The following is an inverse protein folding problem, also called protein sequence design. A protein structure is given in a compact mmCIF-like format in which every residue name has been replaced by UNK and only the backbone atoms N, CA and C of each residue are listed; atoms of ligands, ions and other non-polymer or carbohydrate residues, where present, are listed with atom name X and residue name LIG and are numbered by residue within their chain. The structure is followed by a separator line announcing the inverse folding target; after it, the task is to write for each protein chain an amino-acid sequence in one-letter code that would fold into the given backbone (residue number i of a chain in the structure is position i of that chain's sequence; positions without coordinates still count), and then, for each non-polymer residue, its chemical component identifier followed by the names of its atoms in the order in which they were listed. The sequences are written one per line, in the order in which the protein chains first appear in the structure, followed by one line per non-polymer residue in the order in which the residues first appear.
data_IF_550900345565
#
_entry.id   IF_550900345565
#
_cell.length_a   1.000
_cell.length_b   1.000
_cell.length_c   1.000
_cell.angle_alpha   90.00
_cell.angle_beta   90.00
_cell.angle_gamma   90.00
#
_symmetry.space_group_name_H-M   'P 1'
#
loop_
_entity.id
_entity.type
_entity.pdbx_description
1 polymer ?
#
# COMPACT_ATOMS: atom_id res chain seq x y z
N UNK A 1 -22.44 -7.18 23.36
CA UNK A 1 -22.23 -7.02 21.83
C UNK A 1 -22.81 -6.91 20.78
N UNK A 2 -22.73 -6.27 19.27
CA UNK A 2 -23.42 -6.17 18.23
C UNK A 2 -23.23 -8.17 18.04
N UNK A 3 -24.08 -8.31 16.97
CA UNK A 3 -24.32 -9.97 16.47
C UNK A 3 -22.61 -9.65 15.37
N UNK A 4 -22.22 -10.72 15.01
CA UNK A 4 -21.72 -10.87 14.10
C UNK A 4 -21.78 -10.61 12.64
N UNK A 5 -20.95 -9.93 11.74
CA UNK A 5 -21.30 -8.83 10.94
C UNK A 5 -21.25 -9.88 9.74
N UNK A 6 -21.21 -10.46 8.72
CA UNK A 6 -21.02 -10.98 7.52
C UNK A 6 -20.64 -10.24 6.30
N UNK A 7 -19.26 -9.59 5.96
CA UNK A 7 -18.88 -8.61 5.39
C UNK A 7 -18.32 -9.42 3.61
N UNK A 8 -18.87 -9.03 2.77
CA UNK A 8 -18.34 -9.02 1.36
C UNK A 8 -16.92 -7.91 1.18
N UNK A 9 -15.82 -8.58 1.09
CA UNK A 9 -14.19 -7.07 1.07
C UNK A 9 -13.98 -7.59 -0.74
N UNK A 10 -14.08 -6.21 -1.19
CA UNK A 10 -14.01 -6.40 -2.52
C UNK A 10 -11.71 -5.79 -3.06
N UNK A 11 -11.40 -6.41 -3.75
CA UNK A 11 -9.83 -6.09 -4.34
C UNK A 11 -10.04 -6.45 -5.61
N UNK A 12 -9.10 -5.62 -6.89
CA UNK A 12 -9.07 -5.92 -7.75
C UNK A 12 -7.74 -7.00 -8.15
N UNK A 13 -7.12 -7.39 -7.45
CA UNK A 13 -6.40 -8.45 -7.58
C UNK A 13 -6.05 -9.34 -6.14
N UNK A 14 -5.18 -10.30 -6.73
CA UNK A 14 -4.71 -10.80 -5.72
C UNK A 14 -3.01 -10.64 -5.07
N UNK A 15 -2.85 -9.47 -5.95
CA UNK A 15 -1.23 -9.31 -5.46
C UNK A 15 -1.30 -8.12 -5.14
N UNK A 16 0.47 -8.20 -3.83
CA UNK A 16 0.80 -7.49 -3.07
C UNK A 16 0.86 -5.82 -3.33
N UNK A 17 -0.67 -5.31 -3.95
CA UNK A 17 -0.33 -4.11 -4.03
C UNK A 17 -1.55 -3.28 -2.64
N UNK A 18 -0.81 -1.68 -2.07
CA UNK A 18 -1.00 -1.22 -1.01
C UNK A 18 -2.50 -1.16 -0.89
N UNK A 19 -3.45 -1.27 -1.81
CA UNK A 19 -4.95 -1.12 -1.31
C UNK A 19 -5.33 -2.45 -0.83
N UNK A 20 -4.73 -3.52 -1.90
CA UNK A 20 -4.56 -5.11 -1.58
C UNK A 20 -4.18 -5.80 -0.55
N UNK A 21 -3.36 -5.40 0.19
CA UNK A 21 -2.70 -5.35 1.84
C UNK A 21 -3.59 -5.06 2.35
N UNK A 22 -4.14 -3.47 2.76
CA UNK A 22 -5.05 -2.94 2.95
C UNK A 22 -6.55 -3.80 3.65
N UNK A 23 -6.73 -4.35 2.52
CA UNK A 23 -8.18 -4.82 2.16
C UNK A 23 -8.23 -6.24 3.25
N UNK A 24 -6.61 -7.13 2.75
CA UNK A 24 -6.56 -7.77 3.11
C UNK A 24 -6.07 -8.07 4.94
N UNK A 25 -5.35 -7.47 5.69
CA UNK A 25 -5.07 -7.05 6.56
C UNK A 25 -6.48 -6.57 7.70
N UNK A 26 -7.62 -5.83 6.88
CA UNK A 26 -8.37 -5.21 7.48
C UNK A 26 -9.67 -6.61 7.49
N UNK A 27 -9.62 -7.06 6.64
CA UNK A 27 -10.67 -8.59 7.24
C UNK A 27 -9.83 -9.46 8.07
N UNK A 28 -8.70 -9.69 8.23
CA UNK A 28 -8.03 -10.52 9.03
C UNK A 28 -8.38 -9.51 10.36
N UNK A 29 -8.47 -8.56 10.77
CA UNK A 29 -8.50 -7.97 11.94
C UNK A 29 -9.99 -7.92 12.05
N UNK A 30 -10.77 -7.43 11.36
CA UNK A 30 -12.44 -7.99 11.52
C UNK A 30 -12.67 -9.41 11.90
N UNK A 31 -12.16 -10.23 11.17
CA UNK A 31 -11.79 -11.62 11.82
C UNK A 31 -11.81 -11.99 12.79
N UNK A 32 -10.73 -11.46 13.35
CA UNK A 32 -10.38 -11.50 14.81
C UNK A 32 -11.06 -11.11 15.69
N UNK A 33 -11.67 -10.31 15.19
CA UNK A 33 -12.51 -9.35 16.25
C UNK A 33 -14.54 -10.56 15.51
N UNK A 34 -14.06 -11.48 15.69
CA UNK A 34 -15.35 -12.22 15.80
C UNK A 34 -16.76 -12.02 14.28
N UNK A 35 -15.73 -11.56 13.32
CA UNK A 35 -17.03 -11.48 12.25
C UNK A 35 -16.55 -12.17 11.36
N UNK A 36 -17.51 -12.55 10.34
CA UNK A 36 -17.59 -13.33 9.46
C UNK A 36 -17.16 -12.34 7.51
N UNK A 37 -15.75 -12.23 7.80
CA UNK A 37 -15.29 -11.72 6.18
C UNK A 37 -14.94 -12.90 5.34
N UNK A 38 -15.54 -12.79 4.05
CA UNK A 38 -15.23 -13.24 2.90
C UNK A 38 -13.91 -12.14 2.33
N UNK A 39 -12.78 -12.22 1.80
CA UNK A 39 -12.60 -11.42 0.79
C UNK A 39 -12.64 -11.56 -0.70
N UNK A 40 -12.67 -10.98 -1.60
CA UNK A 40 -13.10 -11.34 -2.88
C UNK A 40 -11.81 -10.77 -3.86
N UNK A 41 -11.21 -11.10 -4.30
CA UNK A 41 -10.37 -10.77 -6.02
C UNK A 41 -10.43 -11.45 -7.27
N UNK A 42 -10.35 -11.15 -8.47
CA UNK A 42 -10.35 -11.43 -9.52
C UNK A 42 -9.10 -12.51 -9.46
N UNK A 43 -9.17 -13.70 -9.71
CA UNK A 43 -7.73 -14.17 -10.17
C UNK A 43 -7.61 -15.14 -11.34
N UNK A 44 -6.94 -14.02 -12.07
CA UNK A 44 -6.22 -15.02 -13.63
C UNK A 44 -5.91 -16.26 -13.30
N UNK A 45 -4.13 -16.49 -12.52
CA UNK A 45 -3.64 -17.52 -12.47
C UNK A 45 -3.60 -18.76 -11.69
N UNK A 46 -5.16 -18.21 -10.81
CA UNK A 46 -5.60 -19.70 -10.12
C UNK A 46 -4.44 -19.49 -9.17
N UNK A 47 -3.76 -18.73 -8.77
CA UNK A 47 -2.62 -19.17 -7.82
C UNK A 47 -3.45 -18.69 -6.07
N UNK A 48 -4.66 -17.77 -6.18
CA UNK A 48 -5.07 -17.31 -4.64
C UNK A 48 -4.37 -15.89 -5.01
N UNK A 49 -4.21 -15.40 -3.30
CA UNK A 49 -3.69 -14.79 -2.56
C UNK A 49 -2.21 -14.42 -2.70
N UNK A 50 -1.26 -13.47 -2.90
CA UNK A 50 0.41 -13.32 -2.68
C UNK A 50 0.68 -14.42 -1.11
N UNK A 51 -0.22 -14.82 -0.22
CA UNK A 51 0.12 -15.22 1.19
C UNK A 51 -1.69 -15.82 1.75
N UNK A 52 -1.47 -16.84 2.01
CA UNK A 52 -2.34 -17.45 2.21
C UNK A 52 -3.25 -16.28 3.83
N UNK A 53 -4.10 -15.44 3.70
CA UNK A 53 -4.87 -14.47 4.85
C UNK A 53 -5.73 -15.79 5.77
N UNK A 54 -5.37 -14.91 6.97
CA UNK A 54 -6.33 -15.49 8.38
C UNK A 54 -7.76 -15.46 8.44
N UNK A 55 -8.56 -14.99 7.19
CA UNK A 55 -10.23 -14.68 7.01
C UNK A 55 -10.42 -15.72 5.75
N UNK A 56 -11.90 -15.85 5.24
CA UNK A 56 -12.25 -16.89 3.96
C UNK A 56 -11.81 -15.99 2.96
N UNK A 57 -11.26 -16.61 1.78
CA UNK A 57 -11.73 -15.66 0.48
C UNK A 57 -12.27 -16.42 -0.82
N UNK A 58 -12.15 -15.53 -1.48
CA UNK A 58 -13.39 -16.30 -2.60
C UNK A 58 -12.66 -15.57 -3.68
N UNK A 59 -11.51 -16.24 -4.74
CA UNK A 59 -10.69 -16.00 -5.58
C UNK A 59 -11.51 -16.27 -7.03
N UNK A 60 -11.99 -15.18 -7.78
CA UNK A 60 -13.39 -15.43 -8.61
C UNK A 60 -11.97 -15.66 -10.11
N UNK A 61 -12.02 -16.79 -10.99
CA UNK A 61 -11.51 -17.40 -11.95
C UNK A 61 -11.92 -16.21 -12.80
N UNK A 62 -11.11 -15.50 -14.00
CA UNK A 62 -11.12 -14.87 -14.87
C UNK A 62 -9.80 -14.80 -16.30
N UNK A 63 -10.31 -14.26 -17.34
CA UNK A 63 -9.47 -14.62 -18.19
C UNK A 63 -8.25 -13.59 -17.97
N UNK A 64 -7.15 -14.11 -18.33
CA UNK A 64 -5.99 -12.89 -18.24
C UNK A 64 -6.51 -11.73 -19.37
N UNK A 65 -5.59 -10.40 -18.59
CA UNK A 65 -6.15 -8.99 -18.59
C UNK A 65 -5.94 -8.83 -20.08
N UNK A 66 -6.89 -7.56 -20.45
CA UNK A 66 -6.75 -7.05 -21.37
C UNK A 66 -4.92 -5.91 -21.86
N UNK A 67 -4.41 -5.87 -22.92
CA UNK A 67 -3.50 -5.15 -22.67
C UNK A 67 -3.71 -3.64 -22.58
N UNK A 68 -4.92 -3.03 -22.77
CA UNK A 68 -5.23 -1.59 -22.93
C UNK A 68 -5.87 -1.82 -21.06
N UNK A 69 -5.46 -0.65 -20.82
CA UNK A 69 -5.56 -0.77 -19.43
C UNK A 69 -7.53 -0.58 -19.35
N UNK A 70 -7.96 0.29 -19.44
CA UNK A 70 -9.69 0.64 -20.15
C UNK A 70 -10.52 -0.17 -19.95
N UNK A 71 -10.18 -1.22 -21.05
CA UNK A 71 -10.66 -2.33 -21.46
C UNK A 71 -10.50 -3.68 -20.53
N UNK A 72 -9.30 -3.88 -19.79
CA UNK A 72 -9.02 -4.59 -18.64
C UNK A 72 -9.56 -4.19 -17.46
N UNK A 73 -9.92 -3.17 -17.38
CA UNK A 73 -11.05 -2.23 -15.69
C UNK A 73 -12.52 -2.78 -16.08
N UNK A 74 -12.67 -2.37 -17.67
CA UNK A 74 -13.82 -2.80 -17.85
C UNK A 74 -14.80 -4.26 -18.05
N UNK A 75 -13.63 -5.19 -18.22
CA UNK A 75 -13.55 -6.50 -17.51
C UNK A 75 -13.63 -7.13 -16.65
N UNK A 76 -12.85 -6.32 -15.36
CA UNK A 76 -13.11 -6.87 -14.03
C UNK A 76 -13.97 -6.50 -13.65
N UNK A 77 -14.44 -5.10 -14.07
CA UNK A 77 -16.03 -5.47 -13.42
C UNK A 77 -17.26 -5.87 -13.91
N UNK A 78 -16.74 -6.32 -14.86
CA UNK A 78 -17.90 -7.22 -15.46
C UNK A 78 -17.44 -8.94 -14.70
N UNK A 79 -16.56 -9.21 -14.66
CA UNK A 79 -16.06 -10.44 -14.20
C UNK A 79 -16.91 -10.52 -12.91
N UNK A 80 -16.85 -9.19 -11.86
CA UNK A 80 -17.18 -8.92 -10.40
C UNK A 80 -18.75 -9.32 -10.89
N UNK A 81 -19.33 -8.48 -11.77
CA UNK A 81 -20.67 -8.05 -11.41
C UNK A 81 -21.22 -10.05 -11.98
N UNK A 82 -20.79 -10.53 -13.00
CA UNK A 82 -20.86 -11.79 -13.44
C UNK A 82 -21.60 -12.85 -12.29
N UNK A 83 -19.67 -12.29 -11.53
CA UNK A 83 -20.07 -13.63 -10.45
C UNK A 83 -20.94 -13.71 -9.53
N UNK A 84 -21.51 -12.40 -8.95
CA UNK A 84 -22.39 -11.90 -8.03
C UNK A 84 -23.33 -12.75 -8.39
N UNK A 85 -23.81 -12.27 -10.28
CA UNK A 85 -25.35 -12.45 -10.71
C UNK A 85 -25.72 -13.57 -10.52
N UNK A 86 -24.52 -14.93 -10.78
CA UNK A 86 -24.64 -16.00 -10.41
C UNK A 86 -24.73 -16.65 -9.07
N UNK A 87 -23.86 -16.00 -7.99
CA UNK A 87 -23.45 -16.34 -6.48
C UNK A 87 -24.51 -16.29 -5.88
N UNK A 88 -25.31 -14.99 -6.28
CA UNK A 88 -26.03 -14.19 -5.06
C UNK A 88 -25.01 -13.49 -4.38
N UNK A 89 -26.07 -12.22 -4.35
CA UNK A 89 -25.58 -11.39 -3.23
C UNK A 89 -25.81 -11.96 -1.30
N UNK A 90 -27.37 -12.38 -1.75
CA UNK A 90 -27.86 -12.87 -0.43
C UNK A 90 -27.01 -13.53 0.87
N UNK A 91 -27.29 -13.22 2.04
CA UNK A 91 -26.00 -13.77 3.44
C UNK A 91 -24.54 -12.88 3.36
N UNK A 92 -24.71 -11.83 2.78
CA UNK A 92 -23.56 -10.69 3.23
C UNK A 92 -24.62 -9.41 3.89
N UNK A 93 -23.91 -8.93 5.14
CA UNK A 93 -24.82 -7.67 5.37
C UNK A 93 -24.38 -6.62 5.23
N UNK A 94 -23.15 -6.60 4.61
CA UNK A 94 -22.43 -5.42 3.81
C UNK A 94 -21.20 -5.45 3.02
N UNK A 95 -20.73 -4.67 1.93
CA UNK A 95 -20.24 -4.98 0.54
C UNK A 95 -19.56 -2.92 1.01
N UNK A 96 -17.84 -3.96 0.87
CA UNK A 96 -16.92 -2.89 0.93
C UNK A 96 -16.30 -2.73 -0.79
N UNK A 97 -15.77 -1.74 -0.82
CA UNK A 97 -14.75 -2.08 -1.77
C UNK A 97 -13.82 -1.23 -1.88
N UNK A 98 -12.13 -1.49 -2.42
CA UNK A 98 -11.31 -1.12 -2.07
C UNK A 98 -10.34 -0.10 -3.41
N UNK A 99 -11.09 -0.17 -4.47
CA UNK A 99 -10.80 -0.15 -5.59
C UNK A 99 -11.30 0.71 -6.79
N UNK A 100 -10.96 1.18 -7.45
CA UNK A 100 -12.43 1.65 -8.82
C UNK A 100 -12.85 0.36 -9.17
N UNK A 101 -12.39 -0.53 -9.20
CA UNK A 101 -13.01 -1.75 -10.09
C UNK A 101 -14.00 -2.52 -9.11
N UNK A 102 -13.48 -2.86 -8.19
CA UNK A 102 -14.45 -3.07 -7.06
C UNK A 102 -15.73 -1.76 -7.09
N UNK A 103 -15.63 -1.10 -6.71
CA UNK A 103 -16.15 0.01 -6.52
C UNK A 103 -17.71 0.33 -7.87
N UNK A 104 -17.01 -0.09 -8.95
CA UNK A 104 -17.63 0.11 -9.67
C UNK A 104 -18.72 -1.24 -9.97
N UNK A 105 -18.09 -2.50 -9.88
CA UNK A 105 -18.95 -3.62 -9.64
C UNK A 105 -20.23 -3.27 -8.68
N UNK A 106 -19.65 -3.07 -7.47
CA UNK A 106 -20.47 -2.22 -6.47
C UNK A 106 -21.84 -1.67 -6.63
N UNK A 107 -21.37 -0.49 -7.75
CA UNK A 107 -22.38 0.63 -8.07
C UNK A 107 -23.24 -0.17 -9.13
N UNK A 108 -22.95 -1.10 -9.82
CA UNK A 108 -23.61 -1.69 -10.89
C UNK A 108 -24.40 -2.69 -10.10
N UNK A 109 -24.48 -3.80 -9.08
CA UNK A 109 -25.08 -3.99 -8.42
C UNK A 109 -26.43 -3.30 -7.62
N UNK A 110 -25.65 -2.48 -7.20
CA UNK A 110 -26.45 -1.24 -6.46
C UNK A 110 -27.81 -1.04 -7.35
N UNK A 111 -27.28 -0.78 -8.36
CA UNK A 111 -28.41 -0.01 -9.63
C UNK A 111 -29.40 -0.96 -10.06
N UNK A 112 -28.91 -2.49 -10.35
CA UNK A 112 -29.57 -3.67 -10.09
C UNK A 112 -30.60 -4.29 -9.04
N UNK A 113 -30.57 -3.31 -7.75
CA UNK A 113 -30.81 -3.55 -6.45
C UNK A 113 -30.91 -4.91 -6.14
N UNK A 114 -29.25 -5.32 -5.93
CA UNK A 114 -29.05 -6.43 -6.15
C UNK A 114 -28.16 -6.44 -4.45
N UNK A 115 -28.25 -5.63 -3.83
CA UNK A 115 -27.42 -4.79 -2.93
C UNK A 115 -28.12 -3.58 -2.52
N UNK A 116 -28.62 -2.61 -1.19
CA UNK A 116 -28.65 -1.95 -0.35
C UNK A 116 -27.99 -0.96 -0.88
N UNK A 117 -26.43 -1.22 -0.61
CA UNK A 117 -25.80 0.11 -0.48
C UNK A 117 -24.70 -0.35 0.21
N UNK A 118 -23.22 -0.16 -0.79
CA UNK A 118 -21.96 -0.70 0.23
C UNK A 118 -21.09 0.75 0.64
N UNK A 119 -19.84 0.23 1.41
CA UNK A 119 -19.01 1.49 1.38
C UNK A 119 -17.43 1.26 0.41
N UNK A 120 -17.10 2.12 0.13
CA UNK A 120 -16.19 2.30 -0.14
C UNK A 120 -14.53 2.89 0.94
N UNK A 121 -13.21 2.29 0.31
CA UNK A 121 -11.79 2.95 1.17
C UNK A 121 -11.59 3.63 -0.36
N UNK A 122 -11.28 4.78 -0.30
CA UNK A 122 -10.33 5.47 -1.40
C UNK A 122 -8.91 6.07 -0.66
N UNK A 123 -8.03 4.78 -1.46
CA UNK A 123 -6.93 5.21 -0.63
C UNK A 123 -5.88 5.96 -1.61
N UNK A 124 -6.35 6.75 -2.92
CA UNK A 124 -5.70 7.56 -3.59
C UNK A 124 -7.01 8.01 -4.24
N UNK A 125 -6.52 9.00 -5.33
CA UNK A 125 -7.25 9.53 -6.31
C UNK A 125 -6.29 9.23 -7.69
N UNK A 126 -6.14 9.06 -8.58
CA UNK A 126 -5.63 8.90 -9.49
C UNK A 126 -5.79 10.17 -10.87
N UNK A 127 -4.88 10.72 -11.39
CA UNK A 127 -4.87 11.34 -12.86
C UNK A 127 -4.92 10.59 -14.32
N UNK A 128 -5.77 10.02 -14.66
CA UNK A 128 -5.90 8.98 -15.61
C UNK A 128 -5.77 9.82 -17.17
N UNK A 129 -4.50 10.22 -17.84
CA UNK A 129 -4.97 10.67 -19.04
C UNK A 129 -6.34 9.93 -20.28
N UNK A 130 -7.05 8.98 -19.70
CA UNK A 130 -7.83 8.12 -20.42
C UNK A 130 -9.24 8.85 -19.58
N UNK A 131 -10.17 10.07 -20.43
CA UNK A 131 -11.39 10.06 -20.17
C UNK A 131 -12.56 9.12 -19.26
N UNK A 132 -12.25 7.61 -20.16
CA UNK A 132 -13.14 6.53 -19.94
C UNK A 132 -12.60 6.54 -18.25
N UNK A 133 -11.63 6.14 -17.98
CA UNK A 133 -10.83 5.52 -16.50
C UNK A 133 -11.21 6.59 -15.74
N UNK A 134 -11.02 8.13 -15.94
CA UNK A 134 -11.51 8.80 -15.06
C UNK A 134 -13.04 9.04 -14.75
N UNK A 135 -14.03 8.84 -15.75
CA UNK A 135 -15.54 8.14 -15.15
C UNK A 135 -16.00 7.41 -14.75
N UNK A 136 -14.99 6.37 -14.51
CA UNK A 136 -15.08 5.25 -13.97
C UNK A 136 -14.51 5.60 -12.71
N UNK A 137 -13.49 5.87 -12.26
CA UNK A 137 -13.14 6.21 -11.25
C UNK A 137 -14.11 7.07 -9.81
N UNK A 138 -14.84 8.20 -11.07
CA UNK A 138 -15.68 9.06 -10.62
C UNK A 138 -16.95 8.35 -9.85
N UNK A 139 -17.55 6.96 -10.92
CA UNK A 139 -18.69 6.43 -10.85
C UNK A 139 -18.47 5.43 -9.45
N UNK A 140 -17.04 4.92 -9.33
CA UNK A 140 -16.87 4.07 -8.46
C UNK A 140 -16.67 4.90 -6.91
N UNK A 141 -16.80 6.20 -6.91
CA UNK A 141 -16.70 6.88 -5.53
C UNK A 141 -18.10 7.45 -5.62
N UNK A 142 -18.86 8.24 -6.25
CA UNK A 142 -20.02 8.70 -6.09
C UNK A 142 -21.22 7.92 -5.79
N UNK A 143 -21.44 6.82 -6.39
CA UNK A 143 -22.29 6.01 -6.03
C UNK A 143 -22.06 4.84 -4.90
N UNK A 144 -20.85 5.06 -3.78
CA UNK A 144 -20.86 5.06 -2.23
C UNK A 144 -21.84 5.35 -1.20
N UNK A 145 -21.86 4.73 -0.18
CA UNK A 145 -22.52 5.46 0.63
C UNK A 145 -22.34 5.47 2.10
N UNK A 146 -21.06 5.19 1.77
CA UNK A 146 -19.95 5.65 3.36
C UNK A 146 -18.48 5.70 2.56
N UNK A 147 -18.02 6.16 2.75
CA UNK A 147 -16.44 6.97 2.11
C UNK A 147 -15.54 6.48 3.52
N UNK A 148 -14.51 6.11 3.29
CA UNK A 148 -13.30 5.55 4.37
C UNK A 148 -11.91 6.14 3.64
N UNK A 149 -11.20 6.98 4.04
CA UNK A 149 -10.01 7.43 3.93
C UNK A 149 -8.97 7.07 4.63
N UNK A 150 -7.57 6.56 4.30
CA UNK A 150 -6.59 6.29 4.85
C UNK A 150 -5.86 7.78 5.64
N UNK A 151 -6.21 8.75 5.30
CA UNK A 151 -5.64 10.12 5.76
C UNK A 151 -6.36 11.21 5.50
N UNK A 152 -5.96 12.07 6.45
CA UNK A 152 -6.65 13.68 6.52
C UNK A 152 -6.38 13.90 5.08
N UNK A 153 -5.11 14.11 3.93
CA UNK A 153 -5.42 14.81 3.36
C UNK A 153 -6.05 14.08 1.93
N UNK A 154 -6.35 13.10 2.43
CA UNK A 154 -7.14 12.21 1.33
C UNK A 154 -8.68 12.69 1.34
N UNK A 155 -9.22 12.82 2.95
CA UNK A 155 -10.69 13.35 3.11
C UNK A 155 -10.95 14.54 2.58
N UNK A 156 -9.54 15.32 3.08
CA UNK A 156 -10.25 16.79 2.53
C UNK A 156 -10.13 17.11 1.04
N UNK A 157 -9.40 16.02 -0.01
CA UNK A 157 -9.77 15.71 -0.97
C UNK A 157 -11.07 15.71 -1.79
N UNK A 158 -11.59 14.59 -0.91
CA UNK A 158 -12.92 14.29 -1.23
C UNK A 158 -13.94 15.27 -1.15
N UNK A 159 -13.88 15.66 0.26
CA UNK A 159 -14.70 16.74 1.14
C UNK A 159 -14.53 18.03 -0.16
N UNK A 160 -13.52 18.58 -0.45
CA UNK A 160 -13.09 19.80 -1.34
C UNK A 160 -13.77 19.54 -2.46
N UNK A 161 -13.23 18.50 -3.25
CA UNK A 161 -14.02 18.31 -5.09
C UNK A 161 -15.07 17.69 -4.61
N UNK A 162 -15.54 16.97 -3.98
CA UNK A 162 -16.75 15.98 -4.22
C UNK A 162 -17.98 16.14 -3.46
N UNK A 163 -18.00 17.04 -2.15
CA UNK A 163 -18.66 17.15 -1.17
C UNK A 163 -18.90 16.16 -0.59
N UNK A 164 -17.98 15.09 -0.38
CA UNK A 164 -17.86 13.71 0.40
C UNK A 164 -17.19 13.74 1.59
N UNK A 165 -17.93 13.43 2.89
CA UNK A 165 -17.63 13.21 4.00
C UNK A 165 -17.45 11.89 4.48
N UNK A 166 -15.61 11.75 4.44
CA UNK A 166 -15.43 10.03 4.96
C UNK A 166 -14.88 10.21 5.97
N UNK A 167 -14.86 9.51 6.34
CA UNK A 167 -14.13 9.08 7.95
C UNK A 167 -12.81 8.44 7.60
N UNK A 168 -11.79 9.19 8.40
CA UNK A 168 -10.35 8.63 8.22
C UNK A 168 -9.78 7.58 9.36
N UNK A 169 -9.55 6.29 8.45
CA UNK A 169 -9.61 4.99 9.52
C UNK A 169 -7.91 4.38 9.42
N UNK A 170 -7.26 5.38 8.95
CA UNK A 170 -5.45 5.29 8.72
C UNK A 170 -5.53 3.69 8.30
N UNK A 171 -4.13 3.31 8.11
CA UNK A 171 -3.44 1.69 8.56
C UNK A 171 -2.71 1.34 9.66
N UNK A 172 -2.67 0.22 9.55
CA UNK A 172 -2.43 -0.54 10.46
C UNK A 172 -0.72 -1.17 10.00
N UNK A 173 0.22 -2.00 10.79
CA UNK A 173 1.18 -2.83 10.59
C UNK A 173 0.88 -4.18 11.59
N UNK A 174 1.13 -5.33 10.65
CA UNK A 174 1.17 -6.28 12.03
C UNK A 174 2.76 -6.68 12.61
N UNK A 175 2.33 -6.09 14.25
CA UNK A 175 3.84 -6.39 14.97
C UNK A 175 4.57 -7.76 15.15
N UNK A 176 3.83 -8.40 14.89
CA UNK A 176 3.67 -10.14 15.17
C UNK A 176 4.65 -10.33 13.80
N UNK A 177 3.74 -10.03 12.81
CA UNK A 177 5.12 -10.20 11.47
C UNK A 177 6.52 -9.35 11.75
N UNK A 178 6.33 -8.13 11.36
CA UNK A 178 7.10 -7.11 11.09
C UNK A 178 7.87 -6.75 12.39
N UNK A 179 9.08 -7.56 12.98
CA UNK A 179 9.43 -7.17 14.22
C UNK A 179 10.91 -7.03 14.44
N UNK A 180 11.69 -6.68 15.02
CA UNK A 180 13.20 -6.19 15.24
C UNK A 180 14.13 -7.54 15.23
N UNK A 181 12.98 -8.81 15.63
CA UNK A 181 14.03 -10.04 15.80
C UNK A 181 14.43 -10.83 15.24
N UNK A 182 16.18 -10.78 14.96
CA UNK A 182 16.55 -11.50 14.16
C UNK A 182 16.53 -13.33 14.21
N UNK A 183 16.21 -13.57 13.13
CA UNK A 183 15.73 -15.11 13.41
C UNK A 183 16.64 -16.42 12.21
N UNK A 184 17.61 -15.61 11.87
CA UNK A 184 18.93 -16.05 11.32
C UNK A 184 18.65 -16.14 9.65
N UNK A 185 17.21 -15.92 8.73
CA UNK A 185 17.22 -16.54 7.78
C UNK A 185 17.57 -15.10 6.90
N UNK A 186 18.29 -14.10 7.24
CA UNK A 186 18.32 -12.82 7.00
C UNK A 186 19.77 -12.72 5.96
N UNK A 187 20.61 -14.08 6.44
CA UNK A 187 21.95 -14.27 5.87
C UNK A 187 21.44 -15.06 4.86
N UNK A 188 20.85 -16.41 4.74
CA UNK A 188 20.18 -16.29 3.67
C UNK A 188 19.98 -15.95 2.31
N UNK A 189 18.86 -14.46 2.97
CA UNK A 189 18.63 -13.55 2.03
C UNK A 189 19.22 -12.28 1.41
N UNK A 190 20.47 -12.46 1.99
CA UNK A 190 21.67 -11.19 1.97
C UNK A 190 22.29 -12.01 1.10
N UNK A 191 22.86 -13.69 0.99
CA UNK A 191 23.36 -14.40 -0.21
C UNK A 191 22.80 -14.03 -1.34
N UNK A 192 21.57 -14.73 -1.34
CA UNK A 192 20.90 -15.02 -2.59
C UNK A 192 20.28 -13.33 -3.55
N UNK A 193 20.84 -11.85 -2.42
CA UNK A 193 20.67 -11.17 -3.10
C UNK A 193 22.18 -10.33 -3.61
N UNK A 194 23.20 -11.25 -3.38
CA UNK A 194 24.28 -10.98 -3.13
C UNK A 194 24.98 -9.48 -2.85
N UNK A 195 24.24 -9.00 -1.61
CA UNK A 195 24.59 -8.30 -0.93
C UNK A 195 26.06 -8.97 -0.37
N UNK A 196 26.65 -7.13 -0.51
CA UNK A 196 27.69 -7.15 0.76
C UNK A 196 27.65 -6.68 2.20
N UNK A 197 28.37 -6.56 2.81
CA UNK A 197 28.49 -5.94 4.45
C UNK A 197 28.57 -4.54 4.49
N UNK A 198 28.38 -3.49 3.38
CA UNK A 198 28.11 -2.25 3.56
C UNK A 198 27.19 -1.77 3.98
N UNK A 199 26.95 -0.47 4.21
CA UNK A 199 25.17 -0.21 4.51
C UNK A 199 24.40 -0.45 3.33
N UNK A 200 23.30 -0.69 3.93
CA UNK A 200 22.23 -0.98 2.87
C UNK A 200 21.22 -0.24 3.06
N UNK A 201 20.54 0.85 2.08
CA UNK A 201 19.78 1.36 1.51
C UNK A 201 18.61 1.01 1.21
N UNK A 202 17.13 0.64 1.74
CA UNK A 202 16.00 -0.28 1.26
C UNK A 202 15.11 1.36 0.17
N UNK A 203 14.74 0.91 -0.66
CA UNK A 203 13.58 1.67 -1.31
C UNK A 203 12.56 0.76 -1.28
N UNK A 204 10.89 0.80 -1.15
CA UNK A 204 9.75 0.26 -1.72
C UNK A 204 9.19 0.76 -2.70
N UNK A 205 8.26 -0.37 -3.67
CA UNK A 205 7.32 0.50 -4.81
C UNK A 205 7.75 0.75 -5.69
N UNK A 206 8.89 -0.01 -6.31
CA UNK A 206 9.46 0.00 -7.97
C UNK A 206 10.01 1.01 -8.31
N UNK A 207 10.33 1.70 -9.55
CA UNK A 207 10.56 2.39 -10.06
C UNK A 207 9.17 3.35 -11.02
N UNK A 208 9.10 4.42 -10.11
CA UNK A 208 7.88 5.29 -10.07
C UNK A 208 8.45 6.53 -9.97
N UNK A 209 7.72 7.52 -11.07
CA UNK A 209 7.73 9.27 -10.34
C UNK A 209 7.29 9.17 -9.17
N UNK A 210 6.06 9.14 -8.73
CA UNK A 210 5.55 9.02 -7.17
C UNK A 210 6.51 9.01 -5.66
N UNK A 211 7.18 7.89 -6.68
CA UNK A 211 8.35 7.16 -5.47
C UNK A 211 9.62 7.65 -5.45
N UNK A 212 9.51 8.23 -6.32
CA UNK A 212 11.26 9.48 -6.49
C UNK A 212 12.57 8.50 -6.35
N UNK A 213 12.43 7.80 -7.33
CA UNK A 213 13.78 6.68 -7.47
C UNK A 213 14.52 7.31 -7.69
N UNK A 214 14.46 8.46 -9.38
CA UNK A 214 15.39 9.01 -9.75
C UNK A 214 15.86 9.93 -8.68
N UNK A 215 15.51 10.56 -7.65
CA UNK A 215 15.89 11.10 -6.69
C UNK A 215 16.92 10.46 -5.89
N UNK A 216 16.20 9.49 -5.60
CA UNK A 216 17.23 8.85 -4.63
C UNK A 216 18.16 7.96 -4.98
N UNK A 217 18.46 7.60 -6.82
CA UNK A 217 19.13 7.46 -7.17
C UNK A 217 20.50 8.59 -6.90
N UNK A 218 20.02 9.67 -7.33
CA UNK A 218 20.85 10.62 -7.60
C UNK A 218 21.63 11.10 -5.63
N UNK A 219 20.45 11.17 -5.01
CA UNK A 219 20.92 11.03 -3.22
C UNK A 219 21.30 10.00 -3.14
N UNK A 220 22.13 8.62 -3.44
CA UNK A 220 22.60 7.72 -3.47
C UNK A 220 24.21 7.43 -4.10
N UNK A 221 24.14 8.50 -5.68
CA UNK A 221 25.19 8.78 -5.77
C UNK A 221 26.01 9.66 -5.36
N UNK A 222 25.45 10.41 -4.24
CA UNK A 222 26.37 11.60 -3.59
C UNK A 222 26.82 11.17 -2.24
N UNK A 223 25.75 9.87 -1.57
CA UNK A 223 25.88 9.03 -0.53
C UNK A 223 27.57 8.23 -0.39
N UNK A 224 27.12 7.76 -2.10
CA UNK A 224 28.84 6.61 -2.40
C UNK A 224 30.07 7.75 -2.40
N UNK A 225 30.04 8.89 -2.19
CA UNK A 225 31.40 9.41 -1.97
C UNK A 225 31.61 9.76 -0.83
N UNK A 226 30.84 8.99 0.23
CA UNK A 226 30.98 9.46 1.97
C UNK A 226 31.43 8.51 2.28
N UNK A 227 30.59 7.23 1.32
CA UNK A 227 30.44 5.67 2.08
C UNK A 227 30.43 5.36 0.94
N UNK A 228 31.95 4.95 0.16
CA UNK A 228 31.74 4.04 -1.06
C UNK A 228 31.39 2.32 -0.81
N UNK A 229 31.22 1.48 0.07
CA UNK A 229 30.78 0.17 0.42
C UNK A 229 29.61 0.20 0.65
N UNK A 230 28.63 1.46 0.26
CA UNK A 230 27.07 1.83 0.44
C UNK A 230 26.30 1.24 -0.73
N UNK A 231 25.22 0.31 -0.56
CA UNK A 231 24.21 -0.47 -1.40
C UNK A 231 22.96 0.62 -1.63
N UNK A 232 22.38 0.28 -2.87
CA UNK A 232 20.95 0.47 -2.68
C UNK A 232 20.18 -0.49 -2.80
N UNK A 233 19.00 -1.15 -2.14
CA UNK A 233 18.25 -2.12 -3.01
C UNK A 233 16.85 -1.48 -3.28
N UNK A 234 16.29 -1.33 -4.61
CA UNK A 234 14.94 -1.01 -4.86
C UNK A 234 14.53 -2.55 -5.46
N UNK A 235 13.78 -2.54 -4.13
CA UNK A 235 12.13 -3.56 -4.54
C UNK A 235 10.91 -3.06 -4.82
N UNK A 236 10.44 -3.84 -5.75
CA UNK A 236 8.58 -3.72 -6.03
C UNK A 236 8.65 -4.01 -7.82
N UNK A 237 7.59 -4.24 -7.99
CA UNK A 237 7.09 -4.41 -9.33
C UNK A 237 6.71 -3.30 -9.98
N UNK A 238 6.52 -3.25 -11.34
CA UNK A 238 5.76 -2.05 -12.18
C UNK A 238 4.47 -2.58 -11.55
N UNK A 239 3.62 -1.10 -11.34
CA UNK A 239 2.45 -0.56 -11.21
C UNK A 239 1.66 -0.86 -12.22
N UNK A 240 0.22 -0.83 -12.08
CA UNK A 240 -0.96 -0.87 -13.53
C UNK A 240 -0.78 0.50 -14.46
N UNK A 241 0.06 1.54 -13.80
CA UNK A 241 0.13 2.68 -14.37
C UNK A 241 1.24 2.34 -15.04
N UNK A 242 1.49 3.45 -16.62
CA UNK A 242 2.06 3.58 -17.50
C UNK A 242 3.59 4.33 -17.23
N UNK A 243 4.73 3.74 -16.61
CA UNK A 243 5.84 4.44 -16.19
C UNK A 243 6.95 4.16 -17.33
N UNK A 244 6.57 3.76 -18.33
CA UNK A 244 7.52 3.04 -19.29
C UNK A 244 8.51 4.53 -19.40
N UNK A 245 8.45 5.71 -19.51
CA UNK A 245 9.40 7.19 -19.65
C UNK A 245 9.66 7.07 -18.46
N UNK A 246 9.68 7.04 -17.51
CA UNK A 246 10.32 6.95 -16.25
C UNK A 246 11.39 6.26 -16.21
N UNK A 247 10.65 5.18 -15.88
CA UNK A 247 11.71 3.74 -15.97
C UNK A 247 13.01 3.96 -17.00
N UNK A 248 12.77 4.31 -18.25
CA UNK A 248 14.39 4.74 -19.24
C UNK A 248 14.67 5.75 -18.76
N UNK A 249 14.11 6.88 -17.95
CA UNK A 249 14.79 7.87 -17.27
C UNK A 249 15.83 7.18 -16.74
N UNK A 250 14.82 6.59 -15.61
CA UNK A 250 16.25 6.06 -14.60
C UNK A 250 16.96 5.14 -14.74
N UNK A 251 16.62 3.84 -15.95
CA UNK A 251 18.35 3.06 -16.13
C UNK A 251 19.12 4.00 -17.22
N UNK A 252 18.85 5.07 -17.84
CA UNK A 252 19.87 5.73 -17.93
C UNK A 252 20.70 6.81 -17.69
N UNK A 253 19.63 7.34 -16.10
CA UNK A 253 20.67 7.63 -15.12
C UNK A 253 21.76 6.58 -14.25
N UNK A 254 21.17 5.31 -14.07
CA UNK A 254 21.81 4.51 -13.68
C UNK A 254 22.98 4.19 -14.52
N UNK A 255 22.85 3.82 -15.86
CA UNK A 255 23.94 3.23 -16.95
C UNK A 255 25.01 4.90 -16.73
N UNK A 256 25.10 5.94 -16.39
CA UNK A 256 25.67 7.31 -16.16
C UNK A 256 26.60 6.95 -14.98
N UNK A 257 25.78 6.29 -13.98
CA UNK A 257 26.98 6.17 -12.59
C UNK A 257 28.20 5.49 -12.62
N UNK A 258 28.56 4.86 -14.16
CA UNK A 258 29.59 4.12 -14.18
C UNK A 258 29.77 2.78 -13.16
N UNK A 259 30.91 2.96 -12.62
CA UNK A 259 31.22 2.02 -11.16
C UNK A 259 30.41 2.20 -9.70
N UNK A 260 29.59 2.66 -10.00
CA UNK A 260 28.38 3.08 -8.95
C UNK A 260 27.48 2.28 -9.23
N UNK A 261 27.19 2.16 -10.54
CA UNK A 261 25.81 1.54 -10.74
C UNK A 261 25.67 -0.56 -10.34
N UNK A 262 26.82 -1.19 -10.02
CA UNK A 262 26.81 -1.88 -9.21
C UNK A 262 26.65 -2.26 -7.77
N UNK A 263 27.05 -1.26 -7.56
CA UNK A 263 25.97 -1.11 -5.96
C UNK A 263 24.80 -1.04 -5.95
N UNK A 264 23.79 -0.59 -6.81
CA UNK A 264 22.40 -0.92 -7.04
C UNK A 264 21.90 -2.27 -7.62
N UNK A 265 20.96 -2.64 -7.14
CA UNK A 265 20.28 -3.89 -6.98
C UNK A 265 18.95 -3.54 -7.46
N UNK A 266 18.26 -3.41 -8.52
CA UNK A 266 16.68 -3.98 -8.52
C UNK A 266 16.48 -4.71 -8.63
N UNK A 267 16.06 -5.51 -7.56
CA UNK A 267 15.33 -7.01 -6.88
C UNK A 267 14.10 -7.35 -7.51
N UNK A 268 13.17 -6.71 -8.14
CA UNK A 268 12.23 -6.47 -8.40
C UNK A 268 10.81 -7.26 -7.81
N UNK A 269 9.73 -7.77 -7.77
CA UNK A 269 9.05 -7.91 -6.59
C UNK A 269 9.28 -9.53 -5.41
N UNK A 270 9.12 -8.59 -4.48
CA UNK A 270 9.98 -9.30 -3.42
C UNK A 270 8.56 -10.55 -2.77
N UNK A 271 9.02 -12.10 -2.51
CA UNK A 271 8.54 -12.70 -2.39
C UNK A 271 7.65 -12.56 -0.38
N UNK A 272 6.27 -12.19 -0.32
CA UNK A 272 5.70 -11.79 1.14
C UNK A 272 6.38 -12.80 2.18
N UNK A 273 6.77 -13.91 2.60
CA UNK A 273 7.55 -14.32 3.70
C UNK A 273 8.65 -13.17 3.24
N UNK A 274 9.65 -13.30 2.35
CA UNK A 274 10.87 -12.80 2.62
C UNK A 274 10.40 -11.38 2.93
N UNK A 275 9.42 -10.62 2.96
CA UNK A 275 9.72 -9.29 3.30
C UNK A 275 10.04 -8.77 5.02
N UNK A 276 9.47 -9.08 6.04
CA UNK A 276 9.80 -8.67 6.99
C UNK A 276 11.79 -9.02 6.98
N UNK A 277 12.26 -10.42 6.77
CA UNK A 277 14.12 -10.49 6.33
C UNK A 277 14.38 -9.46 5.29
N UNK A 278 13.86 -8.88 4.71
CA UNK A 278 14.31 -7.51 3.54
C UNK A 278 14.53 -6.59 4.57
N UNK A 279 13.68 -6.37 5.21
CA UNK A 279 13.59 -4.83 6.01
C UNK A 279 14.80 -5.15 6.89
N UNK A 280 14.49 -6.29 8.05
CA UNK A 280 15.77 -6.58 9.40
C UNK A 280 16.88 -5.94 7.99
N UNK A 281 17.71 -6.40 6.82
CA UNK A 281 18.65 -6.30 6.89
C UNK A 281 19.13 -4.40 6.06
N UNK A 282 18.01 -4.11 6.13
CA UNK A 282 18.29 -2.36 5.81
C UNK A 282 19.04 -1.75 6.89
N UNK A 283 19.92 -1.10 6.64
CA UNK A 283 20.41 0.01 7.45
C UNK A 283 19.45 1.27 7.48
N UNK A 284 18.60 1.93 6.64
CA UNK A 284 17.60 2.83 6.87
C UNK A 284 16.30 2.57 5.32
N UNK A 285 15.14 2.44 5.37
CA UNK A 285 14.36 2.77 4.78
C UNK A 285 14.43 4.05 3.92
N UNK A 286 14.85 4.46 2.71
CA UNK A 286 14.58 5.46 2.17
C UNK A 286 13.41 5.95 0.61
N UNK A 287 12.36 6.63 1.51
CA UNK A 287 11.40 7.10 0.97
C UNK A 287 10.52 8.28 0.89
N UNK A 288 11.45 8.73 -0.10
CA UNK A 288 11.17 9.95 -0.43
C UNK A 288 9.88 10.42 -1.26
N UNK A 289 9.02 9.64 -1.01
CA UNK A 289 7.86 9.93 -2.42
C UNK A 289 7.46 11.27 -2.47
N UNK A 290 6.94 11.68 -3.40
CA UNK A 290 6.46 12.65 -4.14
C UNK A 290 4.52 13.27 -3.65
N UNK A 291 4.20 11.71 -3.72
CA UNK A 291 2.60 12.40 -3.19
C UNK A 291 2.59 10.38 -3.06
N UNK A 292 2.03 10.10 -1.79
CA UNK A 292 1.12 8.79 -1.26
C UNK A 292 0.10 8.93 -0.46
N UNK A 293 -0.82 7.62 -0.82
CA UNK A 293 -1.55 7.04 -0.04
C UNK A 293 -1.82 7.25 1.75
N UNK A 294 -0.65 6.66 2.37
CA UNK A 294 -0.16 6.10 3.98
C UNK A 294 0.90 6.26 3.70
N UNK A 295 1.69 5.08 3.04
CA UNK A 295 3.01 4.32 3.29
C UNK A 295 3.22 3.34 4.41
N UNK A 296 2.34 2.25 3.65
CA UNK A 296 2.60 1.08 4.71
C UNK A 296 3.34 0.79 5.02
N UNK A 297 4.46 0.50 3.74
CA UNK A 297 5.85 0.73 3.98
C UNK A 297 6.60 1.00 4.83
N UNK A 298 6.64 2.32 5.25
CA UNK A 298 7.05 3.04 6.32
C UNK A 298 6.70 2.56 7.66
N UNK A 299 5.60 2.34 7.73
CA UNK A 299 5.12 1.04 9.13
C UNK A 299 5.96 0.20 9.39
N UNK A 300 6.02 -0.76 8.38
CA UNK A 300 6.68 -2.30 8.72
C UNK A 300 7.75 -1.70 8.89
N UNK A 301 8.62 -0.82 7.89
CA UNK A 301 10.46 -0.53 8.16
C UNK A 301 10.12 0.20 9.70
N UNK A 302 9.45 0.07 10.51
CA UNK A 302 9.79 1.54 11.66
C UNK A 302 9.37 -0.06 12.79
N UNK A 303 7.95 -1.23 12.58
CA UNK A 303 8.28 -2.24 13.08
C UNK A 303 9.09 -3.52 13.13
N UNK A 304 9.87 -3.58 12.08
CA UNK A 304 10.83 -3.79 12.05
C UNK A 304 12.56 -3.21 12.72
N UNK A 305 12.20 -1.93 13.10
CA UNK A 305 13.72 -1.60 13.81
C UNK A 305 14.58 -1.48 12.13
N UNK A 306 13.74 -0.74 11.85
CA UNK A 306 14.61 -0.31 10.90
C UNK A 306 14.48 1.91 10.46
N UNK A 307 15.15 2.29 10.66
CA UNK A 307 15.11 4.25 10.89
C UNK A 307 14.67 4.26 9.32
N UNK A 308 13.75 5.38 9.56
CA UNK A 308 13.51 5.52 8.06
C UNK A 308 13.69 7.24 7.24
N UNK A 309 14.13 7.59 6.29
CA UNK A 309 14.46 8.77 5.88
C UNK A 309 13.20 8.88 5.01
N UNK A 310 11.92 10.22 5.46
CA UNK A 310 10.95 10.29 4.67
C UNK A 310 10.58 11.80 4.17
N UNK A 311 9.54 11.70 2.80
CA UNK A 311 9.07 13.30 2.60
C UNK A 311 8.88 14.12 3.54
N UNK A 312 9.07 15.44 3.89
CA UNK A 312 8.27 15.95 4.61
C UNK A 312 6.90 16.97 4.15
N UNK A 313 5.81 15.58 4.31
CA UNK A 313 4.66 16.15 2.84
C UNK A 313 3.36 15.48 4.03
N UNK A 314 2.44 15.49 3.93
CA UNK A 314 1.31 14.65 3.79
C UNK A 314 1.31 13.58 2.75
N UNK A 315 0.27 12.41 3.63
CA UNK A 315 -0.02 12.05 4.81
C UNK A 315 1.24 11.81 5.96
N UNK A 316 2.76 11.76 5.76
CA UNK A 316 3.43 11.58 7.12
C UNK A 316 3.40 12.86 7.56
N UNK A 317 3.30 13.52 7.55
CA UNK A 317 3.21 14.67 8.69
C UNK A 317 2.09 14.98 9.23
N UNK A 318 0.83 13.60 9.30
CA UNK A 318 -0.46 13.65 9.96
C UNK A 318 -0.31 12.84 10.71
N UNK A 319 0.52 11.69 10.58
CA UNK A 319 0.54 10.84 12.06
C UNK A 319 2.23 10.36 12.53
N UNK A 320 3.14 11.19 12.04
CA UNK A 320 4.77 11.26 12.54
C UNK A 320 4.57 12.77 13.11
N UNK A 321 5.59 12.39 14.06
CA UNK A 321 6.03 13.91 15.15
C UNK A 321 7.78 13.84 14.32
N UNK A 322 8.03 15.11 14.61
CA UNK A 322 9.59 15.27 14.32
C UNK A 322 10.59 14.37 14.57
N UNK A 323 10.20 13.81 15.68
CA UNK A 323 11.29 12.78 16.32
C UNK A 323 11.72 11.32 15.60
N UNK A 324 9.80 11.18 14.90
CA UNK A 324 9.77 10.01 14.36
C UNK A 324 10.66 9.39 13.44
N UNK A 325 10.96 10.29 12.83
CA UNK A 325 11.96 9.90 11.38
C UNK A 325 12.71 11.24 11.20
N UNK A 326 13.60 10.73 10.16
CA UNK A 326 14.60 11.27 9.03
C UNK A 326 13.66 11.97 8.10
N UNK A 327 13.74 13.60 8.23
CA UNK A 327 12.63 14.46 7.32
C UNK A 327 13.98 14.40 6.30
N UNK A 328 12.77 14.69 4.83
CA UNK A 328 13.54 14.97 4.15
C UNK A 328 13.11 15.77 3.18
N UNK A 329 13.37 17.10 2.07
CA UNK A 329 12.92 17.41 1.24
C UNK A 329 12.90 16.43 -0.04
N UNK A 330 11.86 15.81 -0.97
CA UNK A 330 11.98 14.89 -1.97
C UNK A 330 12.42 15.57 -3.25
N UNK A 331 12.15 16.82 -3.13
CA UNK A 331 12.13 17.53 -4.11
C UNK A 331 14.17 17.90 -4.59
N UNK A 332 14.61 17.80 -3.48
CA UNK A 332 16.33 17.94 -3.15
C UNK A 332 16.86 16.78 -2.86
N UNK A 333 17.73 16.16 -3.83
CA UNK A 333 18.56 14.77 -3.62
C UNK A 333 19.75 15.38 -2.84
N UNK A 334 19.74 16.30 -2.49
CA UNK A 334 20.95 16.22 -1.62
C UNK A 334 20.14 16.32 0.25
N UNK A 335 19.17 16.57 0.40
CA UNK A 335 18.21 16.44 1.58
C UNK A 335 18.29 15.09 1.81
N UNK A 336 17.71 14.47 0.61
CA UNK A 336 17.73 12.39 1.24
C UNK A 336 19.24 12.46 1.18
N UNK A 337 20.20 12.17 0.85
CA UNK A 337 21.60 12.19 1.05
C UNK A 337 21.81 12.29 2.34
N UNK A 338 21.55 13.40 2.61
CA UNK A 338 22.02 13.82 4.28
C UNK A 338 21.06 13.25 5.19
N UNK A 339 20.06 12.91 4.46
CA UNK A 339 18.65 11.85 5.58
C UNK A 339 19.54 10.64 5.63
N UNK A 340 19.78 9.90 4.11
CA UNK A 340 20.94 8.86 4.32
C UNK A 340 21.97 8.77 5.38
N UNK A 341 22.80 9.57 5.27
CA UNK A 341 23.99 9.66 6.23
C UNK A 341 23.88 9.52 7.55
N UNK A 342 22.89 10.81 8.31
CA UNK A 342 22.38 10.84 9.52
C UNK A 342 21.68 9.56 10.00
N UNK A 343 21.55 8.53 8.92
CA UNK A 343 20.57 7.06 9.47
C UNK A 343 21.58 6.15 9.89
N UNK A 344 23.12 6.80 9.81
CA UNK A 344 23.74 5.77 9.92
C UNK A 344 24.84 6.39 11.58
N UNK A 345 24.52 7.40 11.75
CA UNK A 345 25.20 7.75 12.95
C UNK A 345 24.05 7.34 14.50
N UNK A 346 25.22 6.05 14.80
CA UNK A 346 24.55 5.60 15.88
C UNK A 346 23.72 5.95 16.65
N UNK A 347 23.83 7.23 17.70
CA UNK A 347 22.74 8.04 18.55
C UNK A 347 21.24 8.77 17.88
N UNK A 348 21.95 9.20 16.91
CA UNK A 348 20.28 9.21 15.68
C UNK A 348 19.79 8.10 15.44
N UNK A 349 20.28 6.70 14.76
CA UNK A 349 20.05 5.61 14.36
C UNK A 349 18.93 5.08 15.57
N UNK A 350 19.31 4.61 16.84
CA UNK A 350 18.84 4.31 18.49
C UNK A 350 18.01 4.92 18.68
N UNK A 351 17.74 6.48 18.24
CA UNK A 351 16.92 7.18 18.53
C UNK A 351 15.42 7.10 17.81
N UNK A 352 15.71 7.40 16.20
CA UNK A 352 15.03 6.55 15.04
C UNK A 352 13.83 5.72 15.11
N UNK A 353 15.01 4.74 15.48
CA UNK A 353 14.88 2.88 16.36
C UNK A 353 13.58 3.18 16.61
N UNK A 354 13.59 3.37 17.70
CA UNK A 354 13.12 3.50 19.33
C UNK A 354 11.72 4.17 19.43
N UNK A 355 11.19 5.18 18.60
CA UNK A 355 10.69 6.05 18.09
C UNK A 355 9.44 5.02 16.97
N UNK A 356 10.33 5.00 15.97
CA UNK A 356 9.55 4.15 15.16
C UNK A 356 8.86 2.74 15.62
N UNK A 357 9.27 1.82 16.74
CA UNK A 357 8.56 0.86 17.25
C UNK A 357 7.34 1.24 17.69
N UNK A 358 7.43 2.67 18.60
CA UNK A 358 6.42 2.87 19.29
C UNK A 358 4.89 3.84 18.40
N UNK A 359 5.64 4.50 17.13
CA UNK A 359 4.77 4.64 15.97
C UNK A 359 4.09 3.16 15.69
N UNK A 360 4.69 2.09 15.50
CA UNK A 360 4.39 1.27 14.71
C UNK A 360 2.82 0.41 15.95
N UNK A 361 3.76 0.21 17.02
CA UNK A 361 2.89 0.39 17.98
C UNK A 361 1.33 0.67 18.10
N UNK A 362 1.39 2.30 17.88
CA UNK A 362 0.06 2.55 17.59
C UNK A 362 -0.76 2.72 16.66
N UNK A 363 -0.09 2.25 15.53
CA UNK A 363 -1.07 1.72 14.54
C UNK A 363 -0.93 0.08 13.90
N UNK A 364 -1.95 -0.53 15.17
CA UNK A 364 -2.13 -1.81 15.13
C UNK A 364 -3.42 -1.67 14.33
N UNK A 365 -3.49 -3.06 12.85
CA UNK A 365 -4.67 -3.27 12.40
C UNK A 365 -6.22 -3.36 13.78
N UNK A 366 -6.20 -3.91 14.59
CA UNK A 366 -7.15 -4.11 15.54
C UNK A 366 -8.14 -2.52 15.84
N UNK A 367 -7.74 -1.38 16.06
CA UNK A 367 -7.53 -0.01 15.54
C UNK A 367 -8.11 0.78 14.10
N UNK A 368 -7.45 0.14 13.21
CA UNK A 368 -8.42 0.50 11.86
C UNK A 368 -9.51 -0.38 11.90
N UNK A 369 -9.34 -1.74 12.47
CA UNK A 369 -10.58 -2.38 12.22
C UNK A 369 -12.06 -1.82 12.73
N UNK A 370 -11.50 -1.59 14.18
CA UNK A 370 -12.55 -0.69 15.24
C UNK A 370 -13.33 0.44 14.45
N UNK A 371 -12.23 1.64 14.10
CA UNK A 371 -12.59 2.99 13.61
C UNK A 371 -13.60 2.40 11.86
N UNK A 372 -13.71 1.23 11.32
CA UNK A 372 -14.69 0.81 10.24
C UNK A 372 -15.71 0.51 10.95
N UNK A 373 -15.80 -0.62 11.83
CA UNK A 373 -17.36 -0.96 12.75
C UNK A 373 -18.46 0.01 12.86
N UNK A 374 -17.96 1.35 13.55
CA UNK A 374 -18.27 2.26 13.76
C UNK A 374 -19.62 2.43 12.73
N UNK A 375 -18.48 2.96 11.50
CA UNK A 375 -19.50 3.30 10.46
C UNK A 375 -20.59 2.41 9.66
N UNK A 376 -20.08 1.11 9.74
CA UNK A 376 -20.89 0.08 9.40
C UNK A 376 -21.79 0.01 9.83
N UNK A 377 -22.40 0.25 11.23
CA UNK A 377 -23.29 -0.09 12.14
C UNK A 377 -24.71 1.05 11.36
N UNK A 378 -24.49 2.39 10.83
CA UNK A 378 -24.68 3.27 10.13
C UNK A 378 -25.51 2.75 8.61
N UNK A 379 -24.65 2.30 8.19
CA UNK A 379 -25.39 1.48 6.99
C UNK A 379 -26.38 0.62 6.65
N UNK A 380 -26.41 -0.31 8.23
CA UNK A 380 -27.22 -1.21 8.55
C UNK A 380 -28.57 -1.05 9.24
N UNK A 381 -28.85 0.73 9.66
CA UNK A 381 -29.85 1.45 10.19
C UNK A 381 -30.71 1.25 9.10
N UNK A 382 -32.57 0.80 9.29
CA UNK A 382 -33.02 1.27 8.31
C UNK A 382 -33.27 2.92 8.10
N UNK A 383 -32.90 3.55 6.62
CA UNK A 383 -33.44 4.94 6.45
C UNK A 383 -34.67 5.29 6.80
N UNK A 384 -34.66 5.52 7.88
CA UNK A 384 -36.41 5.86 8.30
C UNK A 384 -36.64 7.30 7.36
N UNK A 385 -36.96 7.00 6.07
CA UNK A 385 -37.33 8.07 5.36
C UNK A 385 -39.09 8.50 5.84
#
# INVERSE_FOLDING_TARGET
MSRPLRIAMLTHSTNPRGGVVHAMQLSEALTALGHDVVLHAPDAKGTGFFRRPACKTQCIPVQPAAADMTEMVEQRIHDYVAYFDKAGTGGFDLFHAHDGISGNALATLKQKALIPGFARTVHHIDQFAAPRLMALQDRSIDAADIFFTVSRMWQKVLQDDRGRMAVVVGNGVDTDRFSPAWNGEQTALRDRLKLTNGPMFLSIGGIEARKNTLGILEAFRQMRAIRPDAQLVIAGGASLLDHHGYQQEFHAALSSLSSHAAAVHIIGTVADADMPNLYRLADALVFPSITEGYGLVLLEAMASGVPVVVSSIAPFTEYLEPEDAIWCDPRHPASIAEGMALSLIGPVRDRIIARGVDVAARHAWPRTAAAHLASYQRLMEPTHA
#
